data_IF_133416823291
#
_entry.id   IF_133416823291
#
_cell.length_a   1.000
_cell.length_b   1.000
_cell.length_c   1.000
_cell.angle_alpha   90.00
_cell.angle_beta   90.00
_cell.angle_gamma   90.00
#
_symmetry.space_group_name_H-M   'P 1'
#
loop_
_entity.id
_entity.type
_entity.pdbx_description
1 polymer ?
#
# COMPACT_ATOMS: atom_id res chain seq x y z
N UNK A 1 7.78 10.66 22.61
CA UNK A 1 8.49 10.86 21.60
C UNK A 1 9.58 9.63 20.75
N UNK A 2 9.09 9.16 20.57
CA UNK A 2 9.13 7.45 19.81
C UNK A 2 8.41 7.17 18.71
N UNK A 3 6.95 6.75 18.54
CA UNK A 3 6.26 6.30 17.82
C UNK A 3 5.89 7.30 16.64
N UNK A 4 5.38 8.37 17.19
CA UNK A 4 4.94 9.67 16.69
C UNK A 4 5.60 10.21 15.57
N UNK A 5 6.85 10.55 15.57
CA UNK A 5 7.99 10.72 14.87
C UNK A 5 8.69 9.87 14.13
N UNK A 6 8.54 8.71 14.35
CA UNK A 6 8.84 7.31 13.27
C UNK A 6 7.94 7.58 12.40
N UNK A 7 6.67 7.43 12.78
CA UNK A 7 5.52 7.39 11.74
C UNK A 7 5.52 8.10 10.91
N UNK A 8 5.30 10.05 11.18
CA UNK A 8 5.75 11.00 10.35
C UNK A 8 6.75 10.84 9.46
N UNK A 9 8.23 10.84 9.48
CA UNK A 9 8.99 10.35 9.04
C UNK A 9 9.26 9.06 7.85
N UNK A 10 8.55 8.03 8.45
CA UNK A 10 8.01 7.19 7.18
C UNK A 10 7.03 7.67 6.47
N UNK A 11 6.20 8.52 6.87
CA UNK A 11 5.18 9.28 5.71
C UNK A 11 6.21 10.14 4.30
N UNK A 12 6.97 10.84 5.25
CA UNK A 12 7.77 11.97 4.59
C UNK A 12 9.03 11.12 3.75
N UNK A 13 9.31 9.86 4.07
CA UNK A 13 10.36 9.34 3.27
C UNK A 13 9.40 8.55 1.91
N UNK A 14 8.03 7.81 2.21
CA UNK A 14 7.28 7.67 1.47
C UNK A 14 7.04 8.34 0.52
N UNK A 15 6.79 9.77 0.63
CA UNK A 15 6.41 11.35 -0.69
C UNK A 15 7.92 11.14 -1.12
N UNK A 16 8.71 11.05 -0.39
CA UNK A 16 10.39 11.82 -1.00
C UNK A 16 10.37 10.59 -2.24
N UNK A 17 10.55 9.63 -1.65
CA UNK A 17 10.28 8.12 -2.55
C UNK A 17 9.94 8.29 -3.83
N UNK A 18 8.38 8.68 -3.98
CA UNK A 18 7.53 9.08 -4.95
C UNK A 18 7.73 10.42 -5.57
N UNK A 19 8.33 11.18 -5.15
CA UNK A 19 8.70 12.16 -5.91
C UNK A 19 9.93 12.56 -6.49
N UNK A 20 11.11 11.36 -5.70
CA UNK A 20 12.15 11.18 -7.03
C UNK A 20 11.94 10.06 -8.08
N UNK A 21 11.04 9.40 -8.25
CA UNK A 21 10.17 8.74 -9.22
C UNK A 21 9.66 9.70 -10.26
N UNK A 22 8.87 10.72 -9.38
CA UNK A 22 8.54 11.79 -11.12
C UNK A 22 9.36 11.80 -11.64
N UNK A 23 10.29 12.50 -11.02
CA UNK A 23 11.62 13.28 -11.67
C UNK A 23 11.92 12.28 -12.43
N UNK A 24 12.49 10.85 -12.66
CA UNK A 24 12.52 10.19 -13.39
C UNK A 24 11.83 10.21 -15.32
N UNK A 25 12.87 10.00 -16.17
CA UNK A 25 11.72 10.10 -17.32
C UNK A 25 11.70 8.41 -17.61
N UNK A 26 10.26 8.52 -17.69
CA UNK A 26 9.67 7.27 -17.88
C UNK A 26 8.32 7.16 -17.66
N UNK A 27 7.42 6.45 -18.24
CA UNK A 27 5.70 6.20 -18.62
C UNK A 27 5.86 5.94 -17.10
N UNK A 28 4.90 6.84 -16.30
CA UNK A 28 4.52 6.68 -15.05
C UNK A 28 3.35 5.51 -15.17
N UNK A 29 3.94 4.50 -13.69
CA UNK A 29 3.37 3.52 -13.59
C UNK A 29 2.29 3.77 -12.03
N UNK A 30 1.06 3.41 -12.21
CA UNK A 30 0.57 3.72 -10.80
C UNK A 30 -0.54 2.54 -10.70
N UNK A 31 -0.79 1.93 -9.38
CA UNK A 31 -1.97 1.10 -8.64
C UNK A 31 -2.09 1.35 -7.51
N UNK A 32 -3.85 1.65 -7.19
CA UNK A 32 -4.43 1.89 -6.45
C UNK A 32 -5.33 0.73 -6.14
N UNK A 33 -5.54 0.17 -4.62
CA UNK A 33 -6.41 -0.60 -4.06
C UNK A 33 -6.63 -0.60 -2.53
N UNK A 34 -7.71 -1.21 -2.56
CA UNK A 34 -7.99 -1.19 -0.95
C UNK A 34 -9.70 -2.32 -1.27
N UNK A 35 -10.00 -1.55 0.18
CA UNK A 35 -11.46 -2.80 0.05
C UNK A 35 -12.42 -2.02 0.28
N UNK A 36 -13.44 -2.34 -0.77
CA UNK A 36 -15.29 -1.74 -0.61
C UNK A 36 -15.83 -3.09 0.38
N UNK A 37 -16.05 -2.32 1.71
CA UNK A 37 -16.24 -3.46 2.74
C UNK A 37 -15.81 -4.49 2.82
N UNK A 38 -15.99 -6.02 2.46
CA UNK A 38 -15.02 -6.98 2.67
C UNK A 38 -14.34 -7.44 1.04
N UNK A 39 -14.84 -6.80 -0.12
CA UNK A 39 -14.30 -7.18 -1.26
C UNK A 39 -12.93 -6.56 -1.39
N UNK A 40 -11.54 -7.05 -1.77
CA UNK A 40 -10.71 -6.37 -2.25
C UNK A 40 -10.82 -5.57 -3.40
N UNK A 41 -10.19 -4.31 -3.85
CA UNK A 41 -10.41 -3.59 -5.39
C UNK A 41 -8.96 -3.58 -5.53
N UNK A 42 -8.82 -3.27 -6.59
CA UNK A 42 -7.67 -2.49 -7.31
C UNK A 42 -7.64 -1.91 -8.73
N UNK A 43 -7.21 -1.00 -8.96
CA UNK A 43 -6.99 -0.04 -10.63
C UNK A 43 -5.27 0.15 -10.69
N UNK A 44 -4.80 -0.30 -11.74
CA UNK A 44 -3.91 0.20 -12.34
C UNK A 44 -3.35 0.45 -13.66
N UNK A 45 -2.81 0.79 -14.27
CA UNK A 45 -2.01 1.07 -15.27
C UNK A 45 -1.42 -0.39 -16.30
N UNK A 46 -0.98 -1.41 -15.42
CA UNK A 46 -0.18 -2.14 -15.85
C UNK A 46 -0.74 -3.41 -14.84
N UNK A 47 -1.29 -4.65 -16.03
CA UNK A 47 -1.24 -5.95 -15.08
C UNK A 47 -0.65 -6.22 -13.83
N UNK A 48 0.68 -6.34 -14.49
CA UNK A 48 1.69 -6.99 -12.73
C UNK A 48 1.52 -6.07 -12.00
N UNK A 49 1.03 -4.49 -12.06
CA UNK A 49 0.82 -3.94 -10.55
C UNK A 49 -0.51 -4.16 -10.14
N UNK A 50 -1.52 -4.40 -11.29
CA UNK A 50 -2.61 -4.58 -10.50
C UNK A 50 -2.57 -5.58 -9.70
N UNK A 51 -2.21 -6.56 -10.08
CA UNK A 51 -1.65 -7.97 -9.40
C UNK A 51 -1.07 -7.93 -7.87
N UNK A 52 -0.01 -6.88 -7.79
CA UNK A 52 0.79 -7.10 -6.96
C UNK A 52 -0.10 -6.32 -5.64
N UNK A 53 -0.85 -5.42 -6.26
CA UNK A 53 -1.86 -4.76 -5.55
C UNK A 53 -2.88 -5.69 -4.91
N UNK A 54 -3.58 -6.03 -5.40
CA UNK A 54 -4.38 -7.14 -4.98
C UNK A 54 -4.02 -8.51 -4.05
N UNK A 55 -2.79 -8.87 -4.27
CA UNK A 55 -2.31 -9.87 -3.61
C UNK A 55 -2.11 -8.93 -2.11
N UNK A 56 -1.46 -7.50 -2.36
CA UNK A 56 -0.84 -7.32 -1.02
C UNK A 56 -2.12 -7.04 -0.25
N UNK A 57 -3.10 -6.13 -0.90
CA UNK A 57 -4.83 -6.18 -0.61
C UNK A 57 -5.04 -7.41 0.92
N UNK A 58 -5.01 -8.57 -0.34
CA UNK A 58 -5.41 -9.68 0.43
C UNK A 58 -4.84 -10.37 1.68
N UNK A 59 -3.28 -10.06 1.64
CA UNK A 59 -2.59 -10.14 2.36
C UNK A 59 -2.71 -9.77 3.67
N UNK A 60 -3.08 -8.34 3.47
CA UNK A 60 -3.17 -7.74 4.86
C UNK A 60 -4.70 -7.68 5.13
N UNK A 61 -5.50 -8.24 5.11
CA UNK A 61 -6.95 -8.67 4.86
C UNK A 61 -6.34 -10.03 5.99
N UNK A 62 -5.90 -10.88 5.43
CA UNK A 62 -5.04 -12.44 6.51
C UNK A 62 -4.60 -11.90 7.75
N UNK A 63 -3.28 -10.77 7.43
CA UNK A 63 -3.25 -10.21 8.65
C UNK A 63 -3.55 -9.93 9.58
N UNK A 64 -4.82 -8.77 9.24
CA UNK A 64 -5.84 -8.20 9.79
C UNK A 64 -6.43 -9.12 10.83
N UNK A 65 -6.99 -10.55 10.28
CA UNK A 65 -7.83 -11.75 10.65
C UNK A 65 -6.99 -12.32 11.61
N UNK A 66 -5.87 -12.38 11.57
CA UNK A 66 -5.24 -13.36 12.32
C UNK A 66 -4.96 -12.01 13.86
N UNK A 67 -4.37 -11.54 13.70
CA UNK A 67 -4.36 -10.64 14.85
C UNK A 67 -5.42 -9.99 15.32
N UNK A 68 -7.05 -9.99 14.95
CA UNK A 68 -8.06 -10.17 15.49
C UNK A 68 -8.44 -11.42 16.12
N UNK A 69 -8.43 -12.17 15.69
CA UNK A 69 -8.37 -14.17 16.53
C UNK A 69 -7.39 -13.88 17.91
N UNK A 70 -6.23 -13.65 17.24
CA UNK A 70 -4.80 -13.42 18.53
C UNK A 70 -5.55 -12.77 20.24
N UNK A 71 -6.13 -11.66 19.53
CA UNK A 71 -6.82 -10.59 20.80
C UNK A 71 -8.02 -10.75 21.17
N UNK A 72 -9.33 -11.69 20.50
CA UNK A 72 -10.11 -12.31 21.64
C UNK A 72 -10.06 -13.50 21.98
#
# INVERSE_FOLDING_TARGET
MRLLEIGILTILLGFFITFLALLREGETKFAIGGFIGPIPFGFANEPSLLLLVIILVFFLMIVFLLLQFLQA
#
